data_IF_003992472355
#
_entry.id   IF_003992472355
#
_cell.length_a   1.000
_cell.length_b   1.000
_cell.length_c   1.000
_cell.angle_alpha   90.00
_cell.angle_beta   90.00
_cell.angle_gamma   90.00
#
_symmetry.space_group_name_H-M   'P 1'
#
loop_
_entity.id
_entity.type
_entity.pdbx_description
1 polymer ?
#
# COMPACT_ATOMS: atom_id res chain seq x y z
N UNK A 1 0.97 -0.37 13.90
CA UNK A 1 1.73 0.13 12.20
C UNK A 1 3.23 -0.10 12.45
N UNK A 2 3.91 -0.62 11.92
CA UNK A 2 5.55 -0.85 12.70
C UNK A 2 6.17 -0.03 11.08
N UNK A 3 7.36 0.19 11.31
CA UNK A 3 8.31 0.58 10.60
C UNK A 3 8.27 -0.66 9.39
N UNK A 4 8.45 -1.84 9.82
CA UNK A 4 8.40 -3.04 8.82
C UNK A 4 7.14 -3.27 7.58
N UNK A 5 6.03 -2.63 8.07
CA UNK A 5 4.71 -2.57 7.65
C UNK A 5 4.36 -1.95 6.69
N UNK A 6 5.24 -0.84 6.70
CA UNK A 6 5.63 0.43 5.99
C UNK A 6 6.39 0.40 4.71
N UNK A 7 7.42 -0.55 5.29
CA UNK A 7 8.93 -1.15 3.93
C UNK A 7 7.83 -2.31 3.19
N UNK A 8 6.91 -2.72 3.65
CA UNK A 8 5.93 -3.65 2.62
C UNK A 8 5.15 -2.72 1.68
N UNK A 9 4.59 -2.35 2.67
CA UNK A 9 3.64 -0.72 1.28
C UNK A 9 4.59 -0.44 0.11
N UNK A 10 5.67 0.07 0.53
CA UNK A 10 6.78 0.37 -0.14
C UNK A 10 7.48 -0.65 -1.35
N UNK A 11 7.55 -1.72 -0.77
CA UNK A 11 8.17 -2.74 -1.69
C UNK A 11 6.80 -3.26 -2.52
N UNK A 12 5.62 -3.41 -2.24
CA UNK A 12 4.61 -3.44 -2.64
C UNK A 12 4.18 -2.78 -4.10
N UNK A 13 4.38 -1.15 -3.89
CA UNK A 13 4.22 -0.01 -5.10
C UNK A 13 4.77 -0.31 -5.77
N UNK A 14 6.22 -0.71 -5.48
CA UNK A 14 7.74 -1.09 -6.15
C UNK A 14 7.74 -2.97 -7.29
N UNK A 15 7.10 -3.15 -6.24
CA UNK A 15 7.29 -5.09 -7.04
C UNK A 15 6.17 -5.24 -8.77
N UNK A 16 5.22 -4.31 -8.66
CA UNK A 16 5.02 -4.93 -9.75
C UNK A 16 5.39 -3.82 -11.19
N UNK A 17 6.06 -2.93 -10.82
CA UNK A 17 7.07 -1.73 -12.20
C UNK A 17 8.33 -2.31 -11.93
N UNK A 18 8.63 -2.86 -11.01
CA UNK A 18 9.79 -3.87 -10.83
C UNK A 18 9.87 -5.24 -12.34
N UNK A 19 8.66 -5.68 -12.30
CA UNK A 19 9.20 -6.52 -13.90
C UNK A 19 9.46 -5.71 -15.23
N UNK A 20 9.39 -4.91 -15.00
CA UNK A 20 10.06 -4.26 -16.10
C UNK A 20 11.49 -3.81 -16.07
N UNK A 21 12.56 -4.70 -15.14
CA UNK A 21 13.35 -4.85 -14.71
C UNK A 21 14.18 -6.43 -14.20
N UNK A 22 13.29 -6.69 -14.74
CA UNK A 22 13.49 -7.99 -14.40
C UNK A 22 14.70 -8.34 -13.08
N UNK A 23 14.83 -9.93 -13.28
CA UNK A 23 15.62 -10.43 -11.86
C UNK A 23 16.25 -9.74 -11.06
N UNK A 24 17.28 -8.65 -11.66
CA UNK A 24 18.37 -8.19 -10.75
C UNK A 24 17.28 -7.23 -9.93
N UNK A 25 16.41 -6.82 -11.16
CA UNK A 25 15.27 -5.71 -9.60
C UNK A 25 14.61 -6.19 -8.59
N UNK A 26 13.90 -7.36 -8.63
CA UNK A 26 13.16 -7.90 -7.92
C UNK A 26 14.32 -8.06 -6.79
N UNK A 27 15.17 -9.25 -7.10
CA UNK A 27 15.83 -9.29 -5.97
C UNK A 27 16.23 -8.33 -5.12
N UNK A 28 16.78 -7.25 -5.56
CA UNK A 28 17.46 -5.79 -4.92
C UNK A 28 15.89 -5.03 -4.30
N UNK A 29 14.86 -4.89 -4.81
CA UNK A 29 13.84 -5.00 -4.46
C UNK A 29 13.45 -5.53 -3.22
N UNK A 30 13.52 -6.96 -2.86
CA UNK A 30 12.99 -8.00 -2.24
C UNK A 30 14.19 -8.08 -0.71
N UNK A 31 15.41 -7.66 -0.94
CA UNK A 31 16.45 -7.42 -0.25
C UNK A 31 16.41 -6.17 0.38
N UNK A 32 16.68 -4.90 -0.24
CA UNK A 32 16.14 -3.75 -0.18
C UNK A 32 15.19 -3.25 1.24
N UNK A 33 13.88 -4.01 0.79
CA UNK A 33 12.81 -3.71 1.75
C UNK A 33 12.54 -4.55 2.83
N UNK A 34 12.33 -6.38 2.29
CA UNK A 34 11.85 -6.69 3.22
C UNK A 34 12.83 -7.66 3.89
N UNK A 35 14.34 -6.93 3.51
CA UNK A 35 15.51 -8.03 4.23
C UNK A 35 15.44 -9.22 3.49
N UNK A 36 15.18 -9.83 2.80
CA UNK A 36 15.04 -11.15 2.48
C UNK A 36 15.85 -11.23 0.77
N UNK A 37 16.59 -12.35 0.60
CA UNK A 37 17.18 -12.80 -0.82
C UNK A 37 16.96 -14.11 -0.91
N UNK A 38 16.50 -14.36 -1.96
CA UNK A 38 16.69 -16.37 -1.98
C UNK A 38 17.73 -16.47 -3.42
N UNK A 39 18.60 -17.41 -3.35
CA UNK A 39 19.66 -17.74 -4.50
C UNK A 39 18.78 -18.32 -5.27
N UNK A 40 17.49 -18.63 -5.41
CA UNK A 40 16.37 -19.38 -6.29
C UNK A 40 15.70 -18.39 -7.80
N UNK A 41 15.64 -19.23 -8.85
CA UNK A 41 15.28 -18.86 -10.06
C UNK A 41 13.79 -18.01 -9.78
N UNK A 42 13.35 -16.65 -10.29
CA UNK A 42 12.30 -16.53 -10.06
C UNK A 42 11.65 -16.93 -10.62
N UNK A 43 10.18 -16.68 -10.07
CA UNK A 43 9.14 -17.48 -10.91
C UNK A 43 7.98 -16.41 -10.96
N UNK A 44 8.48 -15.46 -11.69
CA UNK A 44 7.80 -14.31 -12.56
C UNK A 44 5.94 -14.43 -12.52
N UNK A 45 5.40 -15.30 -13.96
CA UNK A 45 4.27 -16.18 -13.61
C UNK A 45 3.21 -16.07 -12.50
N UNK A 46 4.02 -17.25 -11.51
CA UNK A 46 3.48 -17.48 -10.51
C UNK A 46 3.12 -16.15 -9.83
N UNK A 47 4.04 -15.37 -9.82
CA UNK A 47 4.36 -14.26 -8.79
C UNK A 47 3.79 -13.01 -9.19
N UNK A 48 2.84 -12.84 -10.39
CA UNK A 48 2.32 -11.59 -11.20
C UNK A 48 1.29 -11.63 -10.12
N UNK A 49 0.28 -12.82 -9.77
CA UNK A 49 -1.66 -12.41 -9.56
C UNK A 49 -1.23 -11.45 -7.93
N UNK A 50 -0.01 -12.06 -6.99
CA UNK A 50 0.11 -11.60 -5.73
C UNK A 50 0.52 -10.14 -5.90
N UNK A 51 1.03 -9.60 -7.28
CA UNK A 51 1.94 -8.84 -7.48
C UNK A 51 0.97 -7.70 -7.11
N UNK A 52 -0.05 -7.92 -8.29
CA UNK A 52 -1.61 -6.88 -8.83
C UNK A 52 -2.03 -6.71 -7.65
N UNK A 53 -2.31 -7.65 -6.71
CA UNK A 53 -2.84 -7.73 -5.77
C UNK A 53 -2.03 -6.74 -4.44
N UNK A 54 -1.12 -6.87 -3.90
CA UNK A 54 -0.39 -6.32 -3.32
C UNK A 54 -0.23 -4.87 -4.16
N UNK A 55 0.22 -4.40 -5.38
CA UNK A 55 0.29 -3.24 -5.90
C UNK A 55 -0.94 -2.41 -5.70
N UNK A 56 -2.12 -2.65 -5.91
CA UNK A 56 -3.34 -2.05 -5.42
C UNK A 56 -4.03 -1.81 -4.34
N UNK A 57 -3.61 -2.95 -3.45
CA UNK A 57 -3.40 -2.80 -2.04
C UNK A 57 -2.55 -1.55 -1.62
N UNK A 58 -1.58 -1.57 -1.98
CA UNK A 58 -0.38 -0.38 -1.44
C UNK A 58 -0.93 1.21 -2.01
N UNK A 59 -1.16 0.93 -3.82
CA UNK A 59 -2.06 1.98 -4.43
C UNK A 59 -2.94 2.83 -2.94
N UNK A 60 -4.04 2.13 -3.03
CA UNK A 60 -5.27 2.15 -2.21
C UNK A 60 -4.57 2.64 -0.84
N UNK A 61 -4.17 1.94 -0.29
CA UNK A 61 -3.09 2.93 1.21
C UNK A 61 -2.00 4.18 1.42
N UNK A 62 -1.77 3.96 0.22
CA UNK A 62 -1.17 5.44 -0.42
C UNK A 62 -1.88 6.65 -0.89
N UNK A 63 -3.16 6.58 -1.31
CA UNK A 63 -4.20 7.62 -1.67
C UNK A 63 -5.33 7.66 -0.51
N UNK A 64 -5.17 6.86 0.39
CA UNK A 64 -6.13 7.03 2.06
C UNK A 64 -4.86 7.82 2.45
N UNK A 65 -3.66 7.71 3.15
CA UNK A 65 -2.97 8.12 3.62
C UNK A 65 -2.90 9.70 2.87
N UNK A 66 -2.41 9.97 1.70
CA UNK A 66 -2.69 11.43 1.10
C UNK A 66 -3.70 11.97 1.02
N UNK A 67 -5.35 11.51 0.85
CA UNK A 67 -6.37 12.02 0.89
C UNK A 67 -6.77 12.70 2.26
N UNK A 68 -6.17 12.10 3.12
CA UNK A 68 -6.24 12.17 4.44
C UNK A 68 -5.43 13.45 4.77
N UNK A 69 -4.49 13.32 4.69
CA UNK A 69 -3.20 14.59 4.59
C UNK A 69 -3.56 15.62 4.38
N UNK A 70 -4.05 15.51 2.85
CA UNK A 70 -4.51 16.71 2.05
C UNK A 70 -5.71 16.95 2.05
N UNK A 71 -6.74 16.58 2.86
CA UNK A 71 -8.15 16.68 2.69
C UNK A 71 -8.29 18.16 2.60
N UNK A 72 -8.14 19.03 3.90
CA UNK A 72 -8.25 20.80 3.47
C UNK A 72 -7.80 21.45 2.74
N UNK A 73 -7.06 20.80 2.21
CA UNK A 73 -6.95 21.75 0.61
C UNK A 73 -8.36 21.56 -0.21
N UNK A 74 -8.61 19.96 -0.02
CA UNK A 74 -9.84 19.66 -1.26
C UNK A 74 -11.34 19.97 -0.38
N UNK A 75 -11.34 20.45 0.64
CA UNK A 75 -12.42 20.95 1.55
C UNK A 75 -13.07 22.13 0.58
N UNK A 76 -14.32 22.45 -0.03
CA UNK A 76 -15.34 23.05 -0.33
C UNK A 76 -16.24 23.84 0.34
N UNK A 77 -16.85 23.05 1.24
CA UNK A 77 -17.65 23.79 2.26
C UNK A 77 -19.01 23.71 1.55
N UNK A 78 -19.09 23.86 -0.07
CA UNK A 78 -20.30 24.14 -0.54
C UNK A 78 -21.76 23.18 -1.06
N UNK A 79 -21.62 21.61 0.30
CA UNK A 79 -22.28 20.83 0.70
C UNK A 79 -22.14 20.38 1.84
N UNK A 80 -22.14 21.32 3.05
CA UNK A 80 -22.32 20.66 4.50
C UNK A 80 -23.04 19.70 4.75
N UNK A 81 -23.88 19.82 4.71
CA UNK A 81 -24.84 18.50 4.62
C UNK A 81 -24.88 17.49 4.39
N UNK A 82 -23.83 17.23 3.05
CA UNK A 82 -24.17 15.79 1.76
C UNK A 82 -22.75 15.50 3.14
N UNK A 83 -22.33 15.93 3.64
CA UNK A 83 -20.51 15.84 4.28
C UNK A 83 -21.19 14.29 5.61
N UNK A 84 -20.05 13.61 5.55
CA UNK A 84 -20.54 12.36 6.80
C UNK A 84 -18.93 13.10 7.87
N UNK A 85 -19.79 13.62 9.07
CA UNK A 85 -19.00 14.59 9.88
C UNK A 85 -19.34 15.94 10.19
N UNK A 86 -20.41 16.09 9.39
CA UNK A 86 -21.05 17.39 9.63
C UNK A 86 -20.47 18.51 9.21
N UNK A 87 -21.35 19.28 9.19
CA UNK A 87 -20.87 20.61 8.32
C UNK A 87 -19.67 21.46 8.73
N UNK A 88 -18.79 21.24 9.38
CA UNK A 88 -17.22 21.71 9.66
C UNK A 88 -16.39 20.33 9.38
N UNK A 89 -15.08 21.14 8.82
CA UNK A 89 -14.02 20.74 8.23
C UNK A 89 -13.76 19.61 9.22
N UNK A 90 -13.36 20.01 10.41
CA UNK A 90 -12.70 18.92 11.47
C UNK A 90 -13.67 17.95 11.76
N UNK A 91 -14.79 18.00 11.72
CA UNK A 91 -15.76 16.97 11.91
C UNK A 91 -15.76 15.89 10.81
N UNK A 92 -15.57 16.35 9.55
CA UNK A 92 -15.68 15.65 8.23
C UNK A 92 -14.30 14.98 8.16
N UNK A 93 -13.23 15.24 8.49
CA UNK A 93 -11.66 15.04 8.75
C UNK A 93 -11.94 13.58 9.53
N UNK A 94 -12.37 13.83 10.88
CA UNK A 94 -12.53 12.84 11.74
C UNK A 94 -12.84 11.91 11.26
N UNK A 95 -14.16 12.00 10.69
CA UNK A 95 -14.82 10.74 10.06
C UNK A 95 -13.89 10.44 9.14
N UNK A 96 -13.89 10.70 7.47
CA UNK A 96 -12.79 10.20 7.37
C UNK A 96 -11.46 9.46 7.73
N UNK A 97 -10.79 9.89 8.52
CA UNK A 97 -9.48 9.99 9.28
C UNK A 97 -9.48 7.89 9.69
N UNK A 98 -10.55 7.99 10.40
CA UNK A 98 -11.55 6.86 10.96
C UNK A 98 -11.69 5.96 9.94
N UNK A 99 -12.08 6.24 8.70
CA UNK A 99 -13.03 5.49 7.49
C UNK A 99 -11.34 4.81 7.30
N UNK A 100 -10.16 5.69 6.67
CA UNK A 100 -9.15 5.54 6.38
C UNK A 100 -8.42 4.70 7.30
N UNK A 101 -8.17 5.02 8.54
CA UNK A 101 -7.42 4.11 9.96
C UNK A 101 -8.73 2.59 9.16
N UNK A 102 -9.94 2.16 9.44
CA UNK A 102 -10.06 1.50 9.69
C UNK A 102 -10.08 0.65 8.10
N UNK A 103 -9.65 1.46 7.29
CA UNK A 103 -9.38 0.23 5.87
C UNK A 103 -7.49 0.03 6.26
N UNK A 104 -7.12 1.15 6.15
CA UNK A 104 -5.50 0.89 6.14
C UNK A 104 -4.96 -0.29 7.04
N UNK A 105 -5.18 -0.56 8.59
CA UNK A 105 -4.93 -1.67 9.12
C UNK A 105 -5.24 -3.10 8.42
N UNK A 106 -6.71 -3.56 7.85
CA UNK A 106 -6.75 -4.71 6.88
C UNK A 106 -5.38 -4.63 5.54
N UNK A 107 -5.49 -3.78 5.54
CA UNK A 107 -4.76 -3.45 3.93
C UNK A 107 -3.15 -3.93 4.50
N UNK A 108 -2.44 -3.37 5.78
CA UNK A 108 -1.16 -3.82 6.41
C UNK A 108 -1.44 -5.04 6.90
N UNK A 109 -2.20 -5.82 7.77
CA UNK A 109 -2.44 -7.54 7.77
C UNK A 109 -2.72 -7.96 6.73
N UNK A 110 -2.79 -7.78 5.51
CA UNK A 110 -3.21 -8.44 4.02
C UNK A 110 -1.63 -8.66 3.40
N UNK A 111 -0.67 -7.17 3.19
CA UNK A 111 0.16 -7.02 2.94
C UNK A 111 0.98 -8.17 3.42
N UNK A 112 1.48 -8.96 4.42
CA UNK A 112 2.08 -9.29 5.14
C UNK A 112 2.57 -10.64 4.67
N UNK A 113 1.42 -11.72 4.34
CA UNK A 113 1.73 -12.74 4.12
C UNK A 113 1.84 -12.68 2.39
N UNK A 114 1.39 -11.66 1.48
CA UNK A 114 1.14 -11.25 0.37
C UNK A 114 3.02 -10.86 -0.43
N UNK A 115 3.48 -10.00 0.75
CA UNK A 115 4.79 -10.13 0.45
C UNK A 115 5.85 -10.97 1.24
N UNK A 116 5.47 -11.76 2.22
CA UNK A 116 6.44 -13.44 2.20
C UNK A 116 6.16 -13.84 1.12
N UNK A 117 5.04 -14.19 0.50
CA UNK A 117 4.91 -15.44 -0.73
C UNK A 117 6.02 -14.44 -1.72
N UNK A 118 5.80 -13.11 -2.57
CA UNK A 118 6.72 -12.42 -3.45
C UNK A 118 7.42 -12.48 -3.34
N UNK A 119 8.11 -12.65 -1.51
CA UNK A 119 9.87 -12.60 -1.90
C UNK A 119 10.48 -14.33 -2.04
N UNK A 120 9.51 -15.42 -1.59
CA UNK A 120 9.57 -17.00 -2.02
C UNK A 120 9.92 -16.81 -3.49
N UNK A 121 8.58 -16.08 -4.59
CA UNK A 121 9.06 -16.35 -5.29
C UNK A 121 9.64 -15.66 -6.31
N UNK A 122 9.84 -14.08 -6.16
CA UNK A 122 11.01 -13.08 -6.57
C UNK A 122 12.20 -13.35 -6.02
N UNK A 123 12.27 -13.34 -4.71
CA UNK A 123 13.43 -12.71 -4.14
C UNK A 123 14.62 -13.80 -4.73
#
# INVERSE_FOLDING_TARGET
MTISDWKRAIYALLVLPGYLGGAKVQRGLSRRWLGQGSGARPRFLAAFGPSVIAFLLALLLFYLVGRIATYGFFWTGNDPEGTWGGPTLAGAWIVHFFVALGMAIPIFLALRPITRLQARLLG
#
